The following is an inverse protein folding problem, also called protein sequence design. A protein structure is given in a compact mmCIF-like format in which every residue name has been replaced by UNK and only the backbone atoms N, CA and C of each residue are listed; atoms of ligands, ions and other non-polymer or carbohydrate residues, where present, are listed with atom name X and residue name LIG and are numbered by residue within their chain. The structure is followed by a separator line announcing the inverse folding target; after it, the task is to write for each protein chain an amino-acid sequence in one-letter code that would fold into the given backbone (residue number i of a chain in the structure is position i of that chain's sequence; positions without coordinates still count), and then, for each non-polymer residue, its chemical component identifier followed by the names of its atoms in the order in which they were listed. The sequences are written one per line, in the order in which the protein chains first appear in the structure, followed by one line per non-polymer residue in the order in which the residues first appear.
data_IF_417839559696
#
_entry.id   IF_417839559696
#
_cell.length_a   1.000
_cell.length_b   1.000
_cell.length_c   1.000
_cell.angle_alpha   90.00
_cell.angle_beta   90.00
_cell.angle_gamma   90.00
#
_symmetry.space_group_name_H-M   'P 1'
#
loop_
_entity.id
_entity.type
_entity.pdbx_description
1 polymer ?
#
# COMPACT_ATOMS: atom_id res chain seq x y z
N UNK A 1 -1.39 19.65 -6.63
CA UNK A 1 -1.24 17.98 -7.20
C UNK A 1 -0.28 17.63 -7.73
N UNK A 2 0.21 18.50 -9.08
CA UNK A 2 1.23 18.20 -9.60
C UNK A 2 2.42 17.73 -9.29
N UNK A 3 2.87 18.95 -8.57
CA UNK A 3 4.24 18.26 -7.38
C UNK A 3 4.31 17.49 -6.68
N UNK A 4 2.90 16.69 -6.15
CA UNK A 4 2.96 15.60 -4.99
C UNK A 4 2.89 14.18 -5.83
N UNK A 5 2.28 14.52 -6.95
CA UNK A 5 2.45 13.24 -8.38
C UNK A 5 4.00 13.19 -8.57
N UNK A 6 4.94 14.34 -8.70
CA UNK A 6 6.38 14.22 -9.48
C UNK A 6 7.20 13.37 -8.03
N UNK A 7 6.56 14.42 -6.97
CA UNK A 7 7.50 13.77 -5.62
C UNK A 7 7.13 12.29 -5.48
N UNK A 8 5.72 11.49 -5.72
CA UNK A 8 5.67 10.40 -5.16
C UNK A 8 6.45 9.21 -6.42
N UNK A 9 6.18 9.65 -7.82
CA UNK A 9 6.94 9.27 -8.58
C UNK A 9 8.68 8.67 -8.30
N UNK A 10 9.30 9.64 -8.14
CA UNK A 10 10.66 9.93 -7.72
C UNK A 10 11.38 9.67 -6.85
N UNK A 11 10.62 10.02 -5.58
CA UNK A 11 11.22 10.10 -4.44
C UNK A 11 10.84 8.97 -3.04
N UNK A 12 9.66 8.63 -3.37
CA UNK A 12 9.23 7.33 -2.49
C UNK A 12 8.99 5.64 -3.04
N UNK A 13 9.16 4.93 -2.52
CA UNK A 13 8.69 3.75 -2.39
C UNK A 13 7.03 3.74 -1.50
N UNK A 14 6.37 2.97 -2.61
CA UNK A 14 4.94 3.18 -2.20
C UNK A 14 4.52 2.04 -1.65
N UNK A 15 3.29 2.01 -0.66
CA UNK A 15 3.07 0.69 -0.08
C UNK A 15 1.42 1.35 0.19
N UNK A 16 0.80 0.21 0.09
CA UNK A 16 -0.93 0.38 0.15
C UNK A 16 -1.18 -1.33 1.72
N UNK A 17 -1.79 -0.60 2.53
CA UNK A 17 -2.58 -0.95 3.57
C UNK A 17 -3.52 -2.31 2.58
N UNK A 18 -4.65 -1.90 1.90
CA UNK A 18 -5.37 -3.20 0.87
C UNK A 18 -4.20 -4.20 -0.20
N UNK A 19 -3.12 -4.22 -0.33
CA UNK A 19 -1.69 -4.77 -0.34
C UNK A 19 -0.59 -4.67 0.42
N UNK A 20 -0.93 -5.37 1.46
CA UNK A 20 0.49 -4.87 2.63
C UNK A 20 1.34 -5.99 2.39
N UNK A 21 1.46 -7.24 2.27
CA UNK A 21 1.96 -7.89 1.99
C UNK A 21 2.69 -7.84 0.63
N UNK A 22 2.93 -7.41 -0.17
CA UNK A 22 3.30 -6.90 -1.93
C UNK A 22 3.55 -5.80 -1.00
N UNK A 23 3.27 -4.86 -0.07
CA UNK A 23 4.35 -3.69 0.31
C UNK A 23 5.34 -4.28 0.75
N UNK A 24 5.07 -4.88 1.57
CA UNK A 24 6.36 -5.23 2.65
C UNK A 24 7.24 -5.81 2.10
N UNK A 25 6.95 -7.07 1.07
CA UNK A 25 7.81 -7.65 0.44
C UNK A 25 8.63 -6.62 -0.62
N UNK A 26 8.22 -5.75 -0.69
CA UNK A 26 8.97 -4.44 -1.92
C UNK A 26 9.71 -3.81 -1.05
N UNK A 27 9.25 -3.18 0.50
CA UNK A 27 10.49 -2.77 1.52
C UNK A 27 11.33 -3.36 1.68
N UNK A 28 11.30 -4.71 2.18
CA UNK A 28 12.46 -5.89 2.33
C UNK A 28 13.25 -5.96 0.68
N UNK A 29 12.79 -5.85 -0.30
CA UNK A 29 13.46 -5.81 -1.31
C UNK A 29 14.14 -5.10 -1.73
N UNK A 30 14.09 -3.87 -1.62
CA UNK A 30 14.22 -2.31 -1.75
C UNK A 30 15.27 -1.92 -0.61
N UNK A 31 15.55 -2.03 0.88
CA UNK A 31 16.10 -2.13 1.55
C UNK A 31 17.37 -3.04 1.58
N UNK A 32 17.24 -4.24 1.13
CA UNK A 32 17.93 -5.15 1.28
C UNK A 32 17.81 -6.00 3.00
N UNK A 33 16.51 -5.86 3.12
CA UNK A 33 16.45 -7.07 4.10
C UNK A 33 16.10 -8.18 3.80
N UNK A 34 16.59 -9.24 5.14
CA UNK A 34 16.29 -10.52 4.63
C UNK A 34 16.16 -10.61 6.21
N UNK A 35 14.80 -11.74 6.40
CA UNK A 35 14.50 -13.13 7.86
C UNK A 35 15.93 -13.26 8.14
N UNK A 36 15.93 -13.29 9.43
CA UNK A 36 16.92 -14.50 9.74
C UNK A 36 16.92 -16.09 9.29
N UNK A 37 18.42 -16.36 9.29
CA UNK A 37 18.85 -17.63 8.37
C UNK A 37 18.42 -18.53 9.53
N UNK A 38 18.22 -18.19 10.77
CA UNK A 38 17.77 -19.52 12.14
C UNK A 38 16.49 -19.78 12.08
N UNK A 39 15.74 -20.96 11.80
CA UNK A 39 14.40 -21.38 11.54
C UNK A 39 13.65 -20.47 12.36
N UNK A 40 13.47 -21.14 13.75
CA UNK A 40 12.48 -20.46 14.99
C UNK A 40 12.50 -18.76 14.71
N UNK A 41 13.39 -18.16 14.68
CA UNK A 41 13.63 -16.40 14.54
C UNK A 41 13.11 -15.93 13.15
N UNK A 42 13.47 -17.13 12.46
CA UNK A 42 12.37 -16.64 10.81
C UNK A 42 10.86 -17.14 10.90
N UNK A 43 10.53 -17.93 11.12
CA UNK A 43 9.29 -18.02 11.44
C UNK A 43 8.14 -16.90 11.98
N UNK A 44 9.08 -16.29 13.56
CA UNK A 44 8.37 -15.43 14.32
C UNK A 44 8.83 -14.00 13.86
N UNK A 45 9.58 -13.68 12.91
CA UNK A 45 9.47 -12.58 12.24
C UNK A 45 8.25 -12.51 11.21
N UNK A 46 8.05 -13.65 10.06
CA UNK A 46 7.32 -13.81 9.25
C UNK A 46 5.46 -13.70 10.14
N UNK A 47 5.56 -14.46 10.87
CA UNK A 47 4.44 -14.19 11.61
C UNK A 47 4.31 -13.09 12.24
N UNK A 48 5.15 -11.77 12.41
CA UNK A 48 5.24 -10.83 13.36
C UNK A 48 4.54 -10.28 12.11
N UNK A 49 5.53 -9.82 10.83
CA UNK A 49 4.93 -9.21 9.71
C UNK A 49 3.43 -9.45 9.55
N UNK A 50 2.97 -10.62 9.35
CA UNK A 50 1.74 -11.22 9.05
C UNK A 50 0.67 -10.42 9.95
N UNK A 51 0.77 -10.29 11.05
CA UNK A 51 -0.04 -10.01 12.63
C UNK A 51 0.15 -8.54 12.21
N UNK A 52 1.05 -7.71 12.02
CA UNK A 52 0.91 -6.05 11.84
C UNK A 52 0.30 -6.13 10.42
N UNK A 53 0.76 -6.39 9.21
CA UNK A 53 -0.39 -6.47 8.04
C UNK A 53 -2.08 -6.44 8.20
N UNK A 54 -2.19 -7.16 9.26
CA UNK A 54 -3.69 -8.00 9.91
C UNK A 54 -4.58 -7.26 10.74
N UNK A 55 -3.58 -6.92 11.58
CA UNK A 55 -4.05 -6.53 12.76
C UNK A 55 -3.77 -4.99 13.37
N UNK A 56 -3.15 -4.51 11.90
CA UNK A 56 -2.61 -3.05 12.53
C UNK A 56 -1.88 -2.56 13.35
N UNK A 57 -1.77 -1.25 13.84
CA UNK A 57 -1.26 -0.62 15.02
C UNK A 57 -2.36 0.65 15.15
N UNK A 58 -3.18 0.17 16.51
CA UNK A 58 -4.17 1.51 16.76
C UNK A 58 -6.00 1.31 16.16
N UNK A 59 -5.99 -0.13 15.97
CA UNK A 59 -7.61 -0.09 15.46
C UNK A 59 -8.22 0.67 15.98
N UNK A 60 -9.03 1.51 15.63
CA UNK A 60 -10.16 2.29 16.18
C UNK A 60 -11.12 1.16 16.41
N UNK A 61 -11.17 1.25 17.65
CA UNK A 61 -12.39 -0.37 18.30
C UNK A 61 -13.56 0.13 18.38
N UNK A 62 -13.91 1.89 18.24
CA UNK A 62 -14.96 2.94 17.92
C UNK A 62 -15.36 2.45 17.13
N UNK A 63 -16.65 1.95 16.34
CA UNK A 63 -17.13 1.67 15.49
C UNK A 63 -17.68 3.39 14.86
N UNK A 64 -17.32 3.38 13.78
CA UNK A 64 -18.05 4.81 12.78
C UNK A 64 -18.95 4.66 11.83
N UNK A 65 -19.81 5.12 11.49
CA UNK A 65 -20.53 5.41 10.35
C UNK A 65 -19.46 5.73 8.95
N UNK A 66 -19.71 5.53 8.24
CA UNK A 66 -18.74 5.86 6.82
C UNK A 66 -20.18 6.42 6.10
N UNK A 67 -19.75 7.94 5.74
CA UNK A 67 -20.98 8.42 4.73
C UNK A 67 -21.12 7.98 3.90
N UNK A 68 -22.05 8.05 3.26
CA UNK A 68 -22.96 6.99 2.03
C UNK A 68 -22.88 7.85 0.83
N UNK A 69 -22.24 7.51 0.05
CA UNK A 69 -22.24 7.70 -1.46
C UNK A 69 -24.03 8.59 -1.58
N UNK A 70 -23.84 9.79 -2.01
CA UNK A 70 -25.35 10.38 -2.33
C UNK A 70 -25.60 11.37 -1.01
N UNK A 71 -25.01 11.42 0.17
CA UNK A 71 -25.22 12.24 1.43
C UNK A 71 -24.21 13.51 1.21
N UNK A 72 -24.71 14.19 1.79
CA UNK A 72 -24.46 15.93 1.69
C UNK A 72 -22.73 15.79 2.65
N UNK A 73 -22.99 14.73 4.10
CA UNK A 73 -21.47 14.51 4.72
C UNK A 73 -20.52 13.71 3.53
N UNK A 74 -20.58 12.72 2.62
CA UNK A 74 -20.01 12.39 1.65
C UNK A 74 -19.53 13.24 0.45
N UNK A 75 -20.44 14.28 0.07
CA UNK A 75 -20.05 14.84 -0.91
C UNK A 75 -19.24 15.88 -0.39
N UNK A 76 -19.25 16.44 1.26
CA UNK A 76 -18.31 17.23 1.77
C UNK A 76 -16.91 17.10 1.80
N UNK A 77 -16.82 15.72 2.06
CA UNK A 77 -15.13 14.93 2.43
C UNK A 77 -15.10 15.00 1.21
N UNK A 78 -15.69 14.15 0.31
CA UNK A 78 -15.16 13.81 -1.41
C UNK A 78 -14.53 15.22 -1.92
N UNK A 79 -15.65 16.47 -1.66
CA UNK A 79 -14.76 17.94 -2.01
C UNK A 79 -13.62 18.45 -1.49
N UNK A 80 -13.22 18.35 -0.04
CA UNK A 80 -12.37 18.53 0.82
C UNK A 80 -11.31 17.35 0.46
N UNK A 81 -11.39 16.17 -0.10
CA UNK A 81 -10.04 15.65 -0.13
C UNK A 81 -10.27 15.08 -1.64
N UNK A 82 -10.38 15.88 -2.77
CA UNK A 82 -10.51 15.97 -3.86
C UNK A 82 -8.96 15.89 -4.45
N UNK A 83 -8.56 16.21 -4.15
CA UNK A 83 -6.90 16.35 -4.63
C UNK A 83 -6.05 14.76 -4.02
N UNK A 84 -6.88 14.08 -2.74
CA UNK A 84 -5.75 13.16 -2.48
C UNK A 84 -6.72 12.09 -2.99
N UNK A 85 -8.03 11.86 -3.06
CA UNK A 85 -8.04 10.76 -4.21
C UNK A 85 -7.42 10.79 -5.18
N UNK A 86 -7.28 12.04 -5.83
CA UNK A 86 -6.51 12.35 -7.40
C UNK A 86 -5.25 11.36 -7.18
N UNK A 87 -4.52 11.85 -5.82
CA UNK A 87 -3.11 11.34 -5.73
C UNK A 87 -3.00 9.91 -4.95
N UNK A 88 -4.09 9.50 -4.50
CA UNK A 88 -3.99 8.02 -4.43
C UNK A 88 -4.31 7.07 -5.33
N UNK A 89 -5.25 7.99 -6.51
CA UNK A 89 -5.23 7.06 -7.80
C UNK A 89 -3.74 6.84 -8.75
N UNK A 90 -3.39 8.42 -8.32
CA UNK A 90 -2.01 8.11 -9.79
C UNK A 90 -0.90 7.43 -8.80
N UNK A 91 -0.79 7.40 -6.99
CA UNK A 91 -0.06 6.47 -6.60
C UNK A 91 -0.64 4.90 -7.12
N UNK A 92 -1.55 4.57 -6.78
CA UNK A 92 -1.55 3.20 -7.07
C UNK A 92 -1.11 2.66 -9.31
N UNK A 93 -1.34 3.78 -9.69
CA UNK A 93 -0.73 3.16 -11.29
C UNK A 93 0.95 3.56 -11.02
N UNK A 94 1.44 4.32 -10.33
CA UNK A 94 2.93 4.25 -9.65
C UNK A 94 3.02 2.77 -8.88
N UNK A 95 2.62 2.08 -8.25
CA UNK A 95 3.00 1.28 -7.31
C UNK A 95 2.60 -0.05 -8.35
N UNK A 96 1.77 0.18 -9.48
CA UNK A 96 1.26 -1.39 -10.20
C UNK A 96 1.93 -1.34 -11.43
N UNK A 97 2.45 0.29 -11.96
CA UNK A 97 3.17 0.01 -13.25
C UNK A 97 4.58 0.60 -13.17
N UNK A 98 5.00 1.36 -12.13
CA UNK A 98 6.17 1.53 -12.79
C UNK A 98 7.07 0.81 -11.29
N UNK A 99 6.79 0.61 -10.27
CA UNK A 99 7.51 0.16 -9.04
C UNK A 99 7.17 -1.26 -8.82
N UNK A 100 6.06 -1.86 -9.52
CA UNK A 100 5.95 -3.58 -9.99
C UNK A 100 6.82 -3.82 -10.40
N UNK A 101 7.78 -3.29 -11.60
CA UNK A 101 8.96 -3.41 -12.53
C UNK A 101 10.16 -3.94 -11.56
N UNK A 102 10.39 -3.28 -10.72
CA UNK A 102 11.96 -2.91 -10.19
C UNK A 102 11.78 -4.06 -8.68
N UNK A 103 10.43 -3.63 -8.28
CA UNK A 103 10.54 -4.31 -7.04
C UNK A 103 9.08 -5.26 -6.39
N UNK A 104 8.63 -5.36 -7.65
CA UNK A 104 7.47 -6.24 -7.18
C UNK A 104 7.66 -7.82 -6.99
N UNK A 105 6.99 -8.70 -6.60
CA UNK A 105 7.02 -9.78 -6.38
C UNK A 105 6.74 -10.29 -8.16
N UNK A 106 7.11 -12.16 -8.13
CA UNK A 106 6.94 -12.55 -9.43
C UNK A 106 5.59 -12.68 -9.54
N UNK A 107 4.53 -12.65 -8.54
CA UNK A 107 3.74 -13.20 -8.13
C UNK A 107 3.23 -11.72 -8.78
N UNK A 108 2.68 -10.12 -8.81
CA UNK A 108 2.55 -9.14 -8.97
C UNK A 108 2.95 -9.19 -10.08
N UNK A 109 4.01 -9.00 -11.04
CA UNK A 109 4.41 -9.25 -12.08
C UNK A 109 3.54 -10.13 -13.10
N UNK A 110 3.42 -11.31 -12.45
CA UNK A 110 2.38 -12.25 -13.20
C UNK A 110 1.02 -12.03 -13.50
N UNK A 111 0.64 -10.99 -12.54
CA UNK A 111 -0.57 -10.64 -12.31
C UNK A 111 -1.12 -9.53 -13.33
N UNK A 112 0.02 -8.44 -12.97
CA UNK A 112 0.10 -7.66 -13.65
C UNK A 112 0.00 -7.76 -15.64
N UNK A 113 0.96 -8.70 -15.44
CA UNK A 113 0.95 -8.62 -17.12
C UNK A 113 -0.36 -9.46 -17.89
N UNK A 114 -1.37 -9.79 -17.32
CA UNK A 114 -3.00 -10.80 -17.41
C UNK A 114 -3.61 -9.63 -18.29
N UNK A 115 -3.45 -8.78 -16.83
CA UNK A 115 -4.60 -7.34 -16.65
C UNK A 115 -4.19 -6.40 -17.79
N UNK A 116 -3.29 -6.80 -18.77
CA UNK A 116 -2.87 -5.99 -20.34
C UNK A 116 -3.60 -6.94 -21.20
#
# INVERSE_FOLDING_TARGET
LDKAMDILQQKFLIGFLDDGEESVARMMKYFGWTYSSDPTKKMLQEDCVKELIDDGTNVNIDGYELPKKGTQAYALIMWQTQFDVKLYEYAKEVFDGVQTKHWGTKARKKMMKKKK
#
